data_IF_357833433793
#
_entry.id   IF_357833433793
#
_cell.length_a   1.000
_cell.length_b   1.000
_cell.length_c   1.000
_cell.angle_alpha   90.00
_cell.angle_beta   90.00
_cell.angle_gamma   90.00
#
_symmetry.space_group_name_H-M   'P 1'
#
loop_
_entity.id
_entity.type
_entity.pdbx_description
1 polymer ?
#
# COMPACT_ATOMS: atom_id res chain seq x y z
N UNK A 1 -2.59 -31.89 3.30
CA UNK A 1 -3.27 -31.08 1.88
C UNK A 1 -3.99 -30.40 2.33
N UNK A 2 -5.41 -30.69 2.50
CA UNK A 2 -6.15 -29.78 3.49
C UNK A 2 -6.10 -28.22 3.90
N UNK A 3 -4.57 -28.52 4.83
CA UNK A 3 -4.08 -27.31 5.13
C UNK A 3 -3.10 -26.65 4.86
N UNK A 4 -2.46 -27.26 3.63
CA UNK A 4 -1.69 -26.40 2.73
C UNK A 4 -2.79 -25.74 2.09
N UNK A 5 -3.78 -26.04 0.93
CA UNK A 5 -4.40 -25.54 0.63
C UNK A 5 -5.43 -24.66 1.27
N UNK A 6 -5.57 -24.43 2.42
CA UNK A 6 -6.84 -23.56 3.50
C UNK A 6 -5.62 -22.43 3.82
N UNK A 7 -4.03 -22.50 3.83
CA UNK A 7 -3.30 -21.37 3.91
C UNK A 7 -3.08 -20.70 2.79
N UNK A 8 -2.79 -21.46 1.99
CA UNK A 8 -3.02 -20.34 0.51
C UNK A 8 -4.33 -20.22 -0.45
N UNK A 9 -5.24 -20.45 0.04
CA UNK A 9 -6.32 -20.09 -0.62
C UNK A 9 -7.39 -19.16 0.39
N UNK A 10 -7.52 -19.56 1.43
CA UNK A 10 -8.56 -19.13 2.16
C UNK A 10 -8.01 -18.30 3.24
N UNK A 11 -6.87 -18.67 3.94
CA UNK A 11 -6.40 -17.77 5.01
C UNK A 11 -5.52 -16.66 4.12
N UNK A 12 -4.67 -16.63 3.18
CA UNK A 12 -3.85 -15.39 2.77
C UNK A 12 -4.88 -14.24 2.21
N UNK A 13 -5.89 -14.99 1.27
CA UNK A 13 -6.67 -14.20 0.53
C UNK A 13 -8.10 -13.46 2.07
N UNK A 14 -8.24 -13.96 3.52
CA UNK A 14 -9.01 -13.26 4.43
C UNK A 14 -7.57 -12.44 4.96
N UNK A 15 -6.89 -12.45 5.12
CA UNK A 15 -5.42 -11.73 5.68
C UNK A 15 -5.56 -10.55 4.79
N UNK A 16 -5.73 -10.72 3.30
CA UNK A 16 -5.61 -9.97 1.98
C UNK A 16 -6.59 -8.87 1.75
N UNK A 17 -7.71 -9.73 2.50
CA UNK A 17 -9.31 -8.84 2.48
C UNK A 17 -8.86 -8.10 3.92
N UNK A 18 -8.71 -8.61 4.76
CA UNK A 18 -9.30 -7.71 6.15
C UNK A 18 -7.67 -6.43 5.93
N UNK A 19 -6.94 -6.42 5.78
CA UNK A 19 -5.73 -5.61 5.37
C UNK A 19 -6.80 -4.48 4.72
N UNK A 20 -7.24 -4.43 3.50
CA UNK A 20 -7.96 -3.88 2.45
C UNK A 20 -8.58 -3.03 3.69
N UNK A 21 -9.56 -3.92 4.18
CA UNK A 21 -11.11 -3.39 4.90
C UNK A 21 -10.23 -2.19 6.49
N UNK A 22 -8.94 -2.80 6.91
CA UNK A 22 -8.69 -1.40 8.16
C UNK A 22 -8.08 -0.48 7.18
N UNK A 23 -7.60 -0.75 6.53
CA UNK A 23 -7.12 0.89 5.33
C UNK A 23 -8.41 1.49 4.91
N UNK A 24 -9.46 1.14 4.64
CA UNK A 24 -10.90 1.82 4.14
C UNK A 24 -11.25 2.36 5.81
N UNK A 25 -11.59 1.27 6.97
CA UNK A 25 -12.22 1.73 8.27
C UNK A 25 -10.79 3.12 8.76
N UNK A 26 -9.77 3.02 8.67
CA UNK A 26 -8.80 3.68 9.68
C UNK A 26 -8.97 5.58 8.99
N UNK A 27 -9.06 5.42 7.35
CA UNK A 27 -9.36 6.70 6.82
C UNK A 27 -10.92 6.95 6.06
N UNK A 28 -11.28 6.16 6.58
CA UNK A 28 -12.95 6.39 6.23
C UNK A 28 -13.48 8.08 6.88
N UNK A 29 -13.04 9.07 7.59
CA UNK A 29 -13.16 10.08 8.11
C UNK A 29 -13.06 11.26 7.52
N UNK A 30 -11.85 10.93 6.47
CA UNK A 30 -11.08 11.90 5.13
C UNK A 30 -11.58 11.42 3.94
N UNK A 31 -12.31 10.39 3.91
CA UNK A 31 -12.95 10.02 2.18
C UNK A 31 -11.47 9.37 1.79
N UNK A 32 -10.79 8.57 2.62
CA UNK A 32 -9.87 7.82 1.53
C UNK A 32 -10.30 6.65 1.63
N UNK A 33 -9.93 5.81 0.57
CA UNK A 33 -10.33 4.15 0.52
C UNK A 33 -8.94 3.90 0.24
N UNK A 34 -8.62 2.39 0.13
CA UNK A 34 -7.31 1.61 0.42
C UNK A 34 -6.09 2.04 -0.61
N UNK A 35 -6.64 2.59 -1.71
CA UNK A 35 -5.41 2.60 -3.17
C UNK A 35 -5.05 4.39 -2.74
N UNK A 36 -5.94 5.24 -2.24
CA UNK A 36 -4.94 6.22 -1.54
C UNK A 36 -4.26 6.42 -0.53
N UNK A 37 -4.52 5.13 0.30
CA UNK A 37 -3.84 5.30 1.54
C UNK A 37 -2.17 4.51 1.48
N UNK A 38 -2.45 4.20 0.17
CA UNK A 38 -1.23 3.26 -0.14
C UNK A 38 -0.56 3.92 -0.88
N UNK A 39 -1.25 5.12 -1.66
CA UNK A 39 -0.27 5.99 -2.61
C UNK A 39 0.00 7.28 -1.39
N UNK A 40 -0.46 7.39 -0.35
CA UNK A 40 -0.50 8.30 0.63
C UNK A 40 1.20 8.22 1.09
N UNK A 41 0.54 6.68 1.81
CA UNK A 41 1.85 5.96 2.55
C UNK A 41 3.54 5.66 2.19
N UNK A 42 3.25 5.55 0.61
CA UNK A 42 5.04 5.62 -0.50
C UNK A 42 5.01 6.57 -0.38
N UNK A 43 4.23 7.62 -1.02
CA UNK A 43 4.69 9.31 -1.48
C UNK A 43 5.08 9.92 0.14
N UNK A 44 4.74 9.29 1.52
CA UNK A 44 5.77 9.72 2.61
C UNK A 44 6.84 9.07 2.95
N UNK A 45 6.65 7.81 2.55
CA UNK A 45 8.09 7.03 2.85
C UNK A 45 9.18 7.24 2.40
N UNK A 46 9.07 7.32 0.80
CA UNK A 46 9.89 7.15 -0.26
C UNK A 46 10.24 8.45 -0.62
N UNK A 47 9.64 9.45 -0.60
CA UNK A 47 9.76 10.80 -0.72
C UNK A 47 10.34 11.12 -2.60
N UNK A 48 10.55 10.78 -3.39
CA UNK A 48 10.34 10.84 -4.52
C UNK A 48 10.20 9.55 -5.19
N UNK A 49 8.80 9.64 -5.63
CA UNK A 49 7.78 8.57 -6.33
C UNK A 49 7.21 9.12 -7.15
N UNK A 50 7.42 8.35 -8.55
CA UNK A 50 6.45 8.75 -10.07
C UNK A 50 5.37 7.74 -9.22
N UNK A 51 4.57 8.26 -10.43
CA UNK A 51 3.24 7.65 -10.89
C UNK A 51 3.51 5.97 -11.60
N UNK A 52 4.19 6.15 -12.51
CA UNK A 52 4.71 4.27 -12.65
C UNK A 52 4.64 3.88 -11.51
N UNK A 53 6.33 4.16 -10.71
CA UNK A 53 6.67 3.89 -9.30
C UNK A 53 5.52 3.26 -8.12
N UNK A 54 4.34 4.13 -8.45
CA UNK A 54 2.96 3.56 -7.33
C UNK A 54 2.31 2.44 -8.24
N UNK A 55 2.43 2.57 -9.25
CA UNK A 55 1.82 1.07 -9.86
C UNK A 55 2.56 -0.07 -9.13
N UNK A 56 3.40 -0.22 -9.58
CA UNK A 56 4.09 -1.39 -9.05
C UNK A 56 4.29 -1.53 -7.67
N UNK A 57 4.41 -0.44 -6.75
CA UNK A 57 4.22 -0.81 -5.68
C UNK A 57 3.03 -1.42 -4.55
N UNK A 58 1.79 -0.46 -5.34
CA UNK A 58 0.82 -0.83 -5.18
C UNK A 58 0.03 -1.99 -5.72
N UNK A 59 0.54 -2.29 -6.58
CA UNK A 59 0.62 -3.66 -7.72
C UNK A 59 -1.49 -3.44 -8.12
N UNK A 60 -1.12 -1.89 -8.58
CA UNK A 60 -2.18 -1.46 -9.16
C UNK A 60 -2.26 -1.44 -10.61
N UNK A 61 -3.66 -0.99 -11.70
CA UNK A 61 -3.13 -0.75 -12.43
C UNK A 61 -2.94 0.39 -13.04
N UNK A 62 -2.43 1.06 -14.09
CA UNK A 62 -2.22 3.00 -14.86
C UNK A 62 -3.87 3.83 -13.98
N UNK A 63 -4.65 3.06 -14.88
CA UNK A 63 -5.97 3.98 -14.64
C UNK A 63 -6.19 3.69 -13.08
N UNK A 64 -6.51 2.95 -12.64
CA UNK A 64 -6.48 2.91 -10.77
C UNK A 64 -5.87 3.90 -10.09
N UNK A 65 -4.32 3.76 -10.43
CA UNK A 65 -2.92 4.98 -9.77
C UNK A 65 -3.42 6.18 -10.32
N UNK A 66 -4.29 6.49 -11.62
CA UNK A 66 -4.32 7.84 -12.64
C UNK A 66 -5.64 8.55 -11.58
N UNK A 67 -6.26 7.64 -11.63
CA UNK A 67 -7.84 8.36 -10.79
C UNK A 67 -7.65 8.36 -9.31
N UNK A 68 -7.01 7.70 -8.39
CA UNK A 68 -6.40 7.96 -7.30
C UNK A 68 -5.57 9.46 -7.28
N UNK A 69 -4.72 9.44 -8.00
CA UNK A 69 -3.57 10.49 -8.23
C UNK A 69 -4.79 12.00 -8.53
N UNK A 70 -5.73 12.07 -9.44
CA UNK A 70 -6.23 12.93 -9.81
C UNK A 70 -7.27 13.08 -8.42
N UNK A 71 -8.05 12.59 -7.52
CA UNK A 71 -8.61 12.54 -6.38
C UNK A 71 -7.54 12.93 -5.51
N UNK A 72 -6.45 12.59 -5.08
CA UNK A 72 -5.54 13.47 -4.10
C UNK A 72 -5.07 14.53 -4.11
N UNK A 73 -4.86 14.69 -5.82
CA UNK A 73 -4.16 16.29 -6.08
C UNK A 73 -5.68 16.81 -6.27
N UNK A 74 -6.96 16.91 -6.03
CA UNK A 74 -7.97 17.64 -6.11
C UNK A 74 -8.38 18.27 -4.86
N UNK A 75 -7.82 17.22 -3.89
CA UNK A 75 -8.81 17.32 -2.46
C UNK A 75 -7.28 17.88 -1.52
N UNK A 76 -6.00 18.35 -2.52
CA UNK A 76 -5.03 18.88 -2.04
C UNK A 76 -4.31 18.12 -1.52
N UNK A 77 -4.06 16.74 -1.09
CA UNK A 77 -2.82 15.84 -0.38
C UNK A 77 -1.41 16.05 -1.38
N UNK A 78 -1.84 16.46 -2.68
CA UNK A 78 -0.62 16.32 -3.38
C UNK A 78 -0.37 17.22 -4.69
N UNK A 79 1.14 17.73 -5.11
CA UNK A 79 0.96 18.55 -6.50
C UNK A 79 1.75 17.83 -7.33
N UNK A 80 1.63 18.45 -8.72
CA UNK A 80 2.55 18.11 -9.68
C UNK A 80 2.79 18.83 -10.66
N UNK A 81 4.08 19.22 -10.16
CA UNK A 81 4.69 20.79 -10.96
C UNK A 81 4.38 20.15 -12.93
N UNK A 82 4.58 18.63 -13.17
CA UNK A 82 4.65 18.71 -14.40
C UNK A 82 2.96 18.63 -15.24
N UNK A 83 3.15 19.16 -16.48
CA UNK A 83 1.85 18.38 -17.07
C UNK A 83 1.54 17.27 -17.27
N UNK A 84 0.24 17.31 -17.32
CA UNK A 84 -0.15 15.60 -17.46
C UNK A 84 0.71 14.79 -18.18
N UNK A 85 1.31 14.77 -19.12
CA UNK A 85 1.76 13.71 -19.64
C UNK A 85 3.22 13.53 -19.36
N UNK A 86 3.60 14.49 -18.56
CA UNK A 86 5.26 13.84 -17.91
C UNK A 86 4.82 13.47 -16.20
N UNK A 87 3.23 13.14 -15.91
CA UNK A 87 3.48 13.36 -14.44
C UNK A 87 3.75 11.44 -13.72
N UNK A 88 4.19 10.67 -15.43
CA UNK A 88 4.45 9.38 -14.98
C UNK A 88 5.66 9.33 -14.81
N UNK A 89 6.59 10.54 -15.46
CA UNK A 89 7.96 10.29 -15.12
C UNK A 89 8.50 11.34 -14.15
N UNK A 90 7.58 12.55 -13.42
CA UNK A 90 8.20 13.42 -12.66
C UNK A 90 7.70 12.86 -11.14
N UNK A 91 8.39 13.31 -10.08
CA UNK A 91 8.05 12.99 -9.10
C UNK A 91 7.01 13.60 -8.64
N UNK A 92 6.23 13.34 -7.51
CA UNK A 92 5.22 13.78 -7.17
C UNK A 92 5.38 14.67 -5.87
N UNK A 93 4.90 15.73 -5.36
CA UNK A 93 5.11 16.31 -4.42
C UNK A 93 3.51 16.06 -3.24
N UNK A 94 4.14 15.91 -2.09
CA UNK A 94 2.98 16.21 -1.37
C UNK A 94 3.17 17.32 -0.65
N UNK A 95 1.73 17.81 -0.72
CA UNK A 95 1.08 19.15 0.25
C UNK A 95 1.49 19.09 1.95
N UNK A 96 1.57 20.17 2.42
CA UNK A 96 1.20 19.93 4.20
C UNK A 96 0.26 19.19 4.71
N UNK A 97 -1.14 19.03 3.79
CA UNK A 97 -1.80 18.75 3.99
C UNK A 97 -1.81 17.06 3.72
N UNK A 98 -1.01 16.42 2.76
CA UNK A 98 -0.55 14.95 2.64
C UNK A 98 0.66 14.56 3.18
N UNK A 99 1.49 15.55 3.75
CA UNK A 99 3.02 15.27 4.15
C UNK A 99 1.60 14.52 5.85
N UNK A 100 1.18 15.92 7.25
CA UNK A 100 0.24 15.24 7.60
C UNK A 100 -0.21 13.53 7.89
N UNK A 101 -0.93 13.67 6.23
CA UNK A 101 -2.23 12.15 6.20
C UNK A 101 -1.06 11.35 6.22
N UNK A 102 -0.09 11.48 5.52
CA UNK A 102 0.85 10.34 5.47
C UNK A 102 1.62 9.72 6.55
N UNK A 103 2.25 11.04 7.91
CA UNK A 103 2.64 10.73 8.51
C UNK A 103 1.62 9.83 9.62
N UNK A 104 0.15 10.48 10.19
CA UNK A 104 -0.77 9.65 9.86
C UNK A 104 -1.26 8.24 10.02
N UNK A 105 -1.02 7.96 8.58
CA UNK A 105 -1.19 6.57 8.12
C UNK A 105 -0.05 5.30 8.32
N UNK A 106 1.16 6.73 8.51
CA UNK A 106 2.54 5.90 8.56
C UNK A 106 1.94 4.76 9.87
N UNK A 107 1.79 5.91 11.09
CA UNK A 107 1.50 5.35 12.42
C UNK A 107 0.91 4.53 12.33
N UNK A 108 -0.58 4.70 12.08
CA UNK A 108 -1.78 3.48 12.31
C UNK A 108 -1.13 2.24 11.65
N UNK A 109 -0.48 2.25 10.20
CA UNK A 109 0.32 1.25 9.38
C UNK A 109 1.20 0.30 10.73
N UNK A 110 2.10 1.48 11.44
CA UNK A 110 2.80 0.24 12.56
C UNK A 110 2.31 -0.19 13.84
N UNK A 111 0.87 0.73 14.22
CA UNK A 111 0.46 -0.03 15.11
C UNK A 111 -0.26 -1.00 14.68
N UNK A 112 -0.97 -1.04 13.72
CA UNK A 112 -1.45 -2.10 13.20
C UNK A 112 -0.62 -3.69 12.76
N UNK A 113 0.54 -3.27 12.48
CA UNK A 113 1.85 -4.51 12.05
C UNK A 113 2.18 -4.84 13.52
N UNK A 114 2.13 -4.01 14.59
CA UNK A 114 2.43 -4.80 15.76
C UNK A 114 1.46 -5.45 16.55
N UNK A 115 0.26 -5.01 16.44
CA UNK A 115 -0.89 -6.36 16.54
C UNK A 115 -1.17 -7.08 16.34
N UNK A 116 -0.69 -7.25 14.64
CA UNK A 116 -0.66 -8.83 14.06
C UNK A 116 0.82 -9.29 14.16
N UNK A 117 1.27 -9.39 14.92
CA UNK A 117 2.80 -10.00 15.69
C UNK A 117 1.83 -10.43 17.08
N UNK A 118 1.41 -9.93 17.65
CA UNK A 118 1.08 -10.71 19.37
C UNK A 118 1.14 -11.83 18.64
N UNK A 119 1.65 -12.91 19.98
CA UNK A 119 2.11 -14.28 19.84
C UNK A 119 3.22 -14.59 19.28
N UNK A 120 3.83 -14.17 18.01
CA UNK A 120 5.15 -14.21 17.56
C UNK A 120 6.67 -13.76 18.13
N UNK A 121 7.66 -14.42 17.98
CA UNK A 121 8.77 -13.88 18.61
C UNK A 121 9.15 -12.70 17.37
N UNK A 122 10.27 -11.91 18.14
CA UNK A 122 11.05 -11.25 16.47
C UNK A 122 11.32 -12.03 15.69
N UNK A 123 12.08 -13.20 15.91
CA UNK A 123 12.92 -14.36 15.14
C UNK A 123 11.91 -15.44 14.43
N UNK A 124 10.58 -15.31 14.56
CA UNK A 124 9.39 -15.79 14.08
C UNK A 124 9.18 -15.02 12.97
N UNK A 125 8.58 -13.74 13.07
CA UNK A 125 8.26 -12.25 12.37
C UNK A 125 9.18 -12.19 11.81
N UNK A 126 10.54 -12.48 11.74
CA UNK A 126 11.80 -12.33 10.62
C UNK A 126 11.88 -12.98 9.25
N UNK A 127 11.28 -13.85 9.99
CA UNK A 127 11.12 -15.38 9.34
C UNK A 127 9.81 -15.68 8.70
N UNK A 128 9.07 -15.24 9.16
CA UNK A 128 7.64 -15.07 8.53
C UNK A 128 7.60 -14.28 7.30
N UNK A 129 8.03 -12.89 7.36
CA UNK A 129 8.57 -11.81 6.58
C UNK A 129 9.09 -12.37 5.04
N UNK A 130 10.63 -12.83 5.42
CA UNK A 130 11.59 -13.54 4.54
C UNK A 130 10.58 -14.90 3.42
N UNK A 131 10.35 -15.83 4.29
CA UNK A 131 9.49 -16.82 3.88
C UNK A 131 8.25 -16.27 2.63
N UNK A 132 7.40 -15.14 3.27
CA UNK A 132 6.48 -14.74 2.36
C UNK A 132 6.77 -14.09 0.79
N UNK A 133 8.21 -13.53 0.87
CA UNK A 133 8.96 -12.63 -0.11
C UNK A 133 9.22 -13.84 -0.99
N UNK A 134 9.43 -14.88 -0.46
CA UNK A 134 10.15 -15.77 -1.01
C UNK A 134 8.68 -17.00 -2.46
N UNK A 135 8.05 -16.63 -1.43
CA UNK A 135 6.60 -17.37 -1.53
C UNK A 135 5.71 -16.43 -2.62
N UNK A 136 6.07 -15.32 -2.10
CA UNK A 136 5.97 -13.98 -3.55
C UNK A 136 6.28 -14.09 -5.20
N UNK A 137 7.83 -14.51 -4.72
CA UNK A 137 8.30 -14.61 -6.03
C UNK A 137 8.20 -15.57 -6.69
N UNK A 138 8.22 -16.73 -5.98
CA UNK A 138 8.17 -17.98 -6.74
C UNK A 138 6.73 -18.24 -7.37
N UNK A 139 5.39 -17.46 -6.57
CA UNK A 139 4.01 -16.84 -7.25
C UNK A 139 4.07 -16.80 -8.69
N UNK A 140 4.95 -15.47 -8.69
CA UNK A 140 5.10 -14.39 -10.09
C UNK A 140 5.49 -15.52 -11.44
N UNK A 141 6.37 -16.68 -10.65
CA UNK A 141 6.96 -16.84 -11.76
C UNK A 141 6.45 -18.09 -12.13
N UNK A 142 5.34 -18.38 -11.52
CA UNK A 142 4.39 -19.76 -11.65
C UNK A 142 2.56 -19.01 -12.93
N UNK A 143 2.46 -17.79 -12.94
CA UNK A 143 1.61 -16.73 -13.61
C UNK A 143 2.16 -17.01 -14.77
N UNK A 144 3.04 -16.75 -14.82
CA UNK A 144 3.74 -16.79 -16.42
C UNK A 144 3.62 -15.46 -17.27
#
# INVERSE_FOLDING_TARGET
MKERFETFTVLINKISRNIKRIKNQEMAEYGLRSTHVSCLYYLYSKRSVTATELCERCEEDKATISRSLDFLESNGYLTCDAKHAKRYRSPLVLTEKGMEAGKRITDKVNRVLEKTSIGLTEEERAAFYRCLSIISRNLESCVG
#
